data_IF_358163631192
#
_entry.id   IF_358163631192
#
_cell.length_a   1.000
_cell.length_b   1.000
_cell.length_c   1.000
_cell.angle_alpha   90.00
_cell.angle_beta   90.00
_cell.angle_gamma   90.00
#
_symmetry.space_group_name_H-M   'P 1'
#
loop_
_entity.id
_entity.type
_entity.pdbx_description
1 polymer ?
#
# COMPACT_ATOMS: atom_id res chain seq x y z
N UNK A 1 -8.06 -55.93 -37.41
CA UNK A 1 -9.40 -55.97 -36.54
C UNK A 1 -9.31 -55.23 -36.03
N UNK A 2 -9.70 -53.93 -36.11
CA UNK A 2 -9.86 -52.94 -34.87
C UNK A 2 -11.12 -52.02 -35.00
N UNK A 3 -12.07 -52.03 -34.60
CA UNK A 3 -13.60 -51.41 -34.68
C UNK A 3 -13.73 -51.33 -33.48
N UNK A 4 -13.58 -49.95 -33.23
CA UNK A 4 -14.85 -49.50 -32.61
C UNK A 4 -14.58 -48.15 -31.28
N UNK A 5 -14.32 -47.11 -31.49
CA UNK A 5 -13.95 -46.13 -30.42
C UNK A 5 -14.76 -45.01 -31.27
N UNK A 6 -15.37 -44.85 -32.04
CA UNK A 6 -15.92 -43.74 -33.01
C UNK A 6 -16.79 -43.04 -32.23
N UNK A 7 -18.04 -43.77 -31.60
CA UNK A 7 -19.63 -43.58 -30.81
C UNK A 7 -19.15 -42.77 -29.92
N UNK A 8 -18.33 -43.28 -29.11
CA UNK A 8 -18.09 -43.34 -27.69
C UNK A 8 -17.65 -41.50 -27.67
N UNK A 9 -15.88 -41.26 -28.68
CA UNK A 9 -15.27 -40.34 -28.68
C UNK A 9 -16.70 -38.63 -28.94
N UNK A 10 -17.84 -39.06 -29.77
CA UNK A 10 -18.34 -38.26 -30.60
C UNK A 10 -19.44 -37.81 -28.94
N UNK A 11 -19.78 -38.79 -28.19
CA UNK A 11 -20.76 -39.04 -27.37
C UNK A 11 -20.49 -37.97 -26.10
N UNK A 12 -19.08 -38.06 -26.51
CA UNK A 12 -17.97 -37.67 -24.77
C UNK A 12 -18.05 -35.92 -25.47
N UNK A 13 -17.95 -35.90 -26.85
CA UNK A 13 -17.97 -34.19 -27.37
C UNK A 13 -19.01 -33.48 -27.18
N UNK A 14 -20.09 -34.15 -26.93
CA UNK A 14 -21.70 -33.58 -27.26
C UNK A 14 -21.88 -33.81 -25.33
N UNK A 15 -21.50 -34.19 -25.02
CA UNK A 15 -21.74 -34.02 -23.39
C UNK A 15 -21.00 -32.88 -22.93
N UNK A 16 -19.81 -32.83 -23.51
CA UNK A 16 -18.76 -31.71 -22.66
C UNK A 16 -19.54 -30.41 -23.65
N UNK A 17 -19.88 -30.61 -24.59
CA UNK A 17 -20.29 -29.44 -25.30
C UNK A 17 -21.67 -28.57 -24.60
N UNK A 18 -22.88 -29.48 -24.20
CA UNK A 18 -23.62 -29.43 -23.17
C UNK A 18 -23.39 -28.92 -21.88
N UNK A 19 -22.49 -29.15 -21.30
CA UNK A 19 -21.92 -28.88 -19.88
C UNK A 19 -21.53 -27.33 -20.17
N UNK A 20 -20.48 -26.92 -21.23
CA UNK A 20 -19.88 -25.62 -21.20
C UNK A 20 -21.49 -24.98 -22.10
N UNK A 21 -22.55 -25.05 -22.05
CA UNK A 21 -23.08 -24.51 -22.17
C UNK A 21 -24.27 -24.24 -21.31
N UNK A 22 -24.43 -25.22 -20.84
CA UNK A 22 -25.16 -25.15 -19.11
C UNK A 22 -24.28 -24.24 -18.41
N UNK A 23 -23.11 -24.63 -18.24
CA UNK A 23 -22.46 -23.40 -17.37
C UNK A 23 -22.62 -21.83 -17.70
N UNK A 24 -22.40 -21.68 -19.32
CA UNK A 24 -22.41 -20.27 -19.80
C UNK A 24 -23.85 -19.58 -19.27
N UNK A 25 -24.73 -20.65 -19.30
CA UNK A 25 -26.36 -20.39 -19.47
C UNK A 25 -26.74 -20.16 -18.04
N UNK A 26 -25.70 -20.72 -16.92
CA UNK A 26 -26.07 -20.03 -15.34
C UNK A 26 -25.37 -19.16 -15.32
N UNK A 27 -23.84 -18.40 -15.73
CA UNK A 27 -23.32 -17.31 -15.46
C UNK A 27 -24.16 -16.05 -16.09
N UNK A 28 -24.91 -16.69 -17.57
CA UNK A 28 -25.57 -15.51 -17.72
C UNK A 28 -26.97 -15.22 -17.19
N UNK A 29 -27.82 -15.99 -16.94
CA UNK A 29 -28.55 -15.96 -15.96
C UNK A 29 -28.71 -15.74 -14.26
N UNK A 30 -27.61 -15.96 -13.91
CA UNK A 30 -27.30 -15.24 -12.34
C UNK A 30 -27.90 -14.21 -12.32
N UNK A 31 -28.43 -13.16 -12.00
CA UNK A 31 -28.79 -11.63 -11.46
C UNK A 31 -27.17 -11.43 -10.68
N UNK A 32 -26.28 -10.68 -11.51
CA UNK A 32 -25.24 -9.68 -10.57
C UNK A 32 -26.26 -9.57 -9.39
N UNK A 33 -26.09 -9.62 -8.06
CA UNK A 33 -26.43 -9.50 -6.86
C UNK A 33 -24.97 -8.43 -7.19
N UNK A 34 -25.90 -7.02 -7.66
CA UNK A 34 -25.79 -5.98 -7.16
C UNK A 34 -25.77 -5.83 -5.84
N UNK A 35 -24.55 -5.86 -5.04
CA UNK A 35 -24.84 -5.26 -2.99
C UNK A 35 -24.72 -4.17 -3.35
N UNK A 36 -26.11 -3.57 -3.84
CA UNK A 36 -26.85 -2.63 -3.66
C UNK A 36 -26.95 -2.37 -1.82
N UNK A 37 -25.97 -1.81 -1.23
CA UNK A 37 -26.08 -2.06 0.33
C UNK A 37 -26.66 -0.64 0.19
N UNK A 38 -27.80 -0.48 0.67
CA UNK A 38 -28.85 0.16 0.49
C UNK A 38 -28.33 1.17 1.15
N UNK A 39 -27.72 2.48 1.06
CA UNK A 39 -27.30 3.41 1.57
C UNK A 39 -28.81 4.53 2.12
N UNK A 40 -30.02 3.33 3.06
CA UNK A 40 -31.17 3.92 3.91
C UNK A 40 -31.08 3.31 5.39
N UNK A 41 -29.44 2.89 5.55
CA UNK A 41 -29.29 2.80 7.50
C UNK A 41 -28.39 3.64 7.77
N UNK A 42 -28.85 4.65 6.89
CA UNK A 42 -27.35 5.81 8.34
C UNK A 42 -28.44 6.20 9.03
N UNK A 43 -28.78 4.74 9.65
CA UNK A 43 -29.38 5.36 11.13
C UNK A 43 -29.45 6.82 11.86
N UNK A 44 -30.40 7.24 12.16
CA UNK A 44 -30.41 8.79 12.90
C UNK A 44 -29.92 8.80 13.97
N UNK A 45 -29.36 7.42 14.92
CA UNK A 45 -28.96 7.36 15.64
C UNK A 45 -26.81 7.14 15.49
N UNK A 46 -26.68 7.15 14.27
CA UNK A 46 -25.25 7.21 13.73
C UNK A 46 -24.94 8.53 13.78
N UNK A 47 -25.75 9.22 13.09
CA UNK A 47 -25.25 10.65 12.58
C UNK A 47 -25.50 11.72 14.05
N UNK A 48 -26.26 10.78 15.18
CA UNK A 48 -26.85 11.79 16.43
C UNK A 48 -24.79 11.40 17.23
N UNK A 49 -24.50 10.42 16.81
CA UNK A 49 -23.25 9.99 17.69
C UNK A 49 -21.81 10.77 17.12
N UNK A 50 -22.31 10.90 15.66
CA UNK A 50 -21.04 12.05 15.04
C UNK A 50 -20.87 13.39 14.60
N UNK A 51 -22.36 13.92 15.47
CA UNK A 51 -21.63 15.00 15.90
C UNK A 51 -20.92 15.83 16.95
N UNK A 52 -20.22 17.06 16.05
CA UNK A 52 -18.99 17.23 16.92
C UNK A 52 -19.78 17.99 18.00
N UNK A 53 -18.75 17.52 18.96
CA UNK A 53 -19.37 17.95 20.39
C UNK A 53 -18.27 19.53 20.54
N UNK A 54 -18.85 20.14 19.74
CA UNK A 54 -18.22 21.47 20.09
C UNK A 54 -18.32 22.21 18.72
N UNK A 55 -18.37 24.12 19.03
CA UNK A 55 -18.35 24.18 18.09
C UNK A 55 -17.12 25.39 17.79
N UNK A 56 -15.83 25.06 16.69
CA UNK A 56 -15.69 25.56 16.85
C UNK A 56 -15.51 27.24 16.34
N UNK A 57 -15.41 28.07 16.92
CA UNK A 57 -15.40 29.59 16.42
C UNK A 57 -13.91 29.77 16.09
N UNK A 58 -13.92 29.90 14.83
CA UNK A 58 -12.71 30.14 14.06
C UNK A 58 -12.96 31.60 14.09
N UNK A 59 -11.88 32.69 14.67
CA UNK A 59 -11.83 33.76 14.89
C UNK A 59 -11.08 34.14 13.85
N UNK A 60 -11.78 34.78 12.59
CA UNK A 60 -11.01 35.16 11.63
C UNK A 60 -9.76 36.36 11.56
N UNK A 61 -9.68 37.33 12.67
CA UNK A 61 -8.77 38.10 12.84
C UNK A 61 -7.29 37.02 13.13
N UNK A 62 -7.31 36.06 13.72
CA UNK A 62 -6.04 35.70 13.79
C UNK A 62 -5.32 34.53 12.97
N UNK A 63 -5.64 34.18 11.87
CA UNK A 63 -5.65 33.69 10.57
C UNK A 63 -4.54 34.42 9.54
N UNK A 64 -4.54 35.50 9.89
CA UNK A 64 -3.36 35.68 9.18
C UNK A 64 -1.98 35.72 9.62
N UNK A 65 -1.80 35.89 10.69
CA UNK A 65 -1.16 36.12 11.44
C UNK A 65 -0.10 34.38 11.28
N UNK A 66 -1.14 33.07 11.09
CA UNK A 66 -0.45 31.78 11.44
C UNK A 66 0.04 31.26 9.41
N UNK A 67 -0.68 32.31 8.29
CA UNK A 67 0.09 32.03 7.36
C UNK A 67 1.07 32.29 6.83
N UNK A 68 2.09 32.73 7.73
CA UNK A 68 3.46 33.21 7.00
C UNK A 68 4.40 31.89 7.70
N UNK A 69 3.99 31.06 8.24
CA UNK A 69 4.99 30.33 9.08
C UNK A 69 4.50 28.71 8.80
N UNK A 70 4.22 28.44 7.96
CA UNK A 70 4.02 26.74 7.38
C UNK A 70 5.62 26.55 6.52
N UNK A 71 6.70 27.17 6.83
CA UNK A 71 7.84 25.81 6.28
C UNK A 71 7.37 25.42 6.92
N UNK A 72 6.62 24.14 6.92
CA UNK A 72 6.82 23.20 7.57
C UNK A 72 8.63 22.81 8.05
N UNK A 73 8.61 22.72 9.01
CA UNK A 73 10.42 22.53 9.34
C UNK A 73 10.15 20.90 8.74
N UNK A 74 10.77 20.82 7.81
CA UNK A 74 11.37 19.03 7.26
C UNK A 74 11.71 18.47 8.67
N UNK A 75 11.24 17.13 9.05
CA UNK A 75 11.72 16.21 9.86
C UNK A 75 12.67 15.84 9.68
N UNK A 76 13.68 15.81 10.69
CA UNK A 76 14.99 15.08 10.24
C UNK A 76 14.87 13.58 10.15
N UNK A 77 15.96 13.02 9.35
CA UNK A 77 16.29 11.56 9.10
C UNK A 77 16.15 10.95 10.33
N UNK A 78 16.80 11.24 11.14
CA UNK A 78 16.28 10.39 12.65
C UNK A 78 15.27 10.08 12.79
N UNK A 79 13.87 11.52 13.08
CA UNK A 79 12.71 11.30 13.22
C UNK A 79 11.78 10.35 12.56
N UNK A 80 12.11 10.46 11.33
CA UNK A 80 11.60 9.77 10.29
C UNK A 80 11.86 7.88 10.22
N UNK A 81 13.19 7.96 10.81
CA UNK A 81 13.85 6.62 10.80
C UNK A 81 13.02 5.99 12.14
N UNK A 82 12.90 6.19 12.98
CA UNK A 82 12.52 6.16 14.28
C UNK A 82 11.08 5.93 14.44
N UNK A 83 10.15 6.97 13.32
CA UNK A 83 8.88 6.53 13.58
C UNK A 83 8.41 5.63 12.23
N UNK A 84 8.68 5.95 11.24
CA UNK A 84 8.69 5.08 10.10
C UNK A 84 9.40 3.77 9.25
N UNK A 85 10.62 3.93 10.00
CA UNK A 85 11.64 2.87 9.06
C UNK A 85 11.98 1.71 10.34
N UNK A 86 12.16 2.59 11.30
CA UNK A 86 12.70 1.21 12.49
C UNK A 86 11.99 0.32 12.43
N UNK A 87 10.46 0.23 12.62
CA UNK A 87 10.27 -1.31 12.51
C UNK A 87 10.28 -2.23 12.02
N UNK A 88 11.18 -2.07 10.70
CA UNK A 88 11.42 -3.36 9.67
C UNK A 88 12.68 -3.36 9.78
N UNK A 89 13.68 -1.88 9.73
CA UNK A 89 15.27 -2.05 9.69
C UNK A 89 15.58 -1.88 10.67
N UNK A 90 15.20 -2.30 12.30
CA UNK A 90 15.74 -2.37 13.22
C UNK A 90 16.33 -4.00 13.22
N UNK A 91 15.54 -4.76 12.76
CA UNK A 91 15.28 -6.22 13.05
C UNK A 91 15.11 -6.83 11.87
N UNK A 92 15.33 -6.70 10.53
CA UNK A 92 15.37 -6.91 9.52
C UNK A 92 14.36 -8.09 8.96
N UNK A 93 12.77 -8.02 9.15
CA UNK A 93 11.93 -8.31 8.74
C UNK A 93 11.36 -7.95 7.24
N UNK A 94 11.15 -9.00 6.68
CA UNK A 94 10.81 -9.29 5.10
C UNK A 94 12.42 -8.89 4.89
N UNK A 95 13.36 -9.32 4.79
CA UNK A 95 14.84 -9.26 4.35
C UNK A 95 15.76 -7.67 4.07
N UNK A 96 14.82 -6.73 4.85
CA UNK A 96 14.94 -5.03 5.34
C UNK A 96 16.67 -5.33 5.61
N UNK A 97 17.31 -4.69 4.74
CA UNK A 97 18.66 -4.51 5.27
C UNK A 97 18.93 -3.54 7.29
N UNK A 98 19.28 -4.40 7.86
CA UNK A 98 19.38 -3.87 9.44
C UNK A 98 20.32 -2.43 9.48
N UNK A 99 19.79 -1.77 10.49
CA UNK A 99 20.22 -0.17 10.85
C UNK A 99 21.22 -0.63 11.44
N UNK A 100 22.67 0.15 11.07
CA UNK A 100 24.42 -0.09 11.46
C UNK A 100 24.85 -1.34 11.41
N UNK A 101 24.05 -2.54 10.53
CA UNK A 101 25.16 -3.64 10.11
C UNK A 101 25.63 -3.32 8.39
N UNK A 102 26.64 -3.35 8.35
CA UNK A 102 28.11 -3.05 7.16
C UNK A 102 27.99 -4.30 6.98
N UNK A 103 27.49 -5.53 6.70
CA UNK A 103 27.48 -6.42 6.46
C UNK A 103 26.01 -6.63 5.56
N UNK A 104 24.63 -6.27 6.45
CA UNK A 104 23.75 -6.26 5.24
C UNK A 104 23.43 -5.04 4.06
N UNK A 105 24.50 -3.79 4.57
CA UNK A 105 24.82 -3.02 3.31
C UNK A 105 25.29 -2.95 2.70
N UNK A 106 26.45 -4.04 2.57
CA UNK A 106 27.95 -3.79 2.08
C UNK A 106 27.69 -3.79 0.19
N UNK A 107 26.75 -4.51 0.12
CA UNK A 107 26.40 -4.73 -1.34
C UNK A 107 25.47 -3.31 -1.97
N UNK A 108 24.89 -2.89 -1.07
CA UNK A 108 24.00 -1.83 -1.31
C UNK A 108 24.73 -0.53 -1.30
N UNK A 109 25.96 0.24 -0.41
CA UNK A 109 26.58 1.29 -0.36
C UNK A 109 26.98 1.96 -2.16
N UNK A 110 27.73 1.24 -2.29
CA UNK A 110 28.37 1.60 -3.82
C UNK A 110 27.67 1.83 -4.79
N UNK A 111 26.27 2.19 -4.59
CA UNK A 111 25.23 2.44 -5.34
C UNK A 111 25.05 3.90 -5.16
N UNK A 112 25.53 4.26 -3.98
CA UNK A 112 25.36 5.53 -3.24
C UNK A 112 23.77 6.40 -3.16
N UNK A 113 24.15 7.42 -2.20
CA UNK A 113 23.08 8.10 -1.73
C UNK A 113 21.89 8.48 -2.63
N UNK A 114 22.28 8.84 -3.48
CA UNK A 114 21.21 8.65 -4.85
C UNK A 114 20.01 8.01 -5.25
N UNK A 115 21.19 6.77 -5.87
CA UNK A 115 20.22 5.48 -5.98
C UNK A 115 19.40 4.81 -5.17
N UNK A 116 19.91 5.16 -3.82
CA UNK A 116 19.15 4.05 -2.44
C UNK A 116 18.00 5.20 -2.20
N UNK A 117 18.42 6.51 -2.56
CA UNK A 117 16.97 7.24 -2.05
C UNK A 117 16.13 7.21 -3.18
N UNK A 118 16.37 6.94 -4.47
CA UNK A 118 15.23 6.59 -5.44
C UNK A 118 14.63 5.61 -5.14
N UNK A 119 15.24 4.11 -4.66
CA UNK A 119 15.04 2.77 -4.56
C UNK A 119 13.73 3.23 -3.32
N UNK A 120 14.17 3.87 -2.31
CA UNK A 120 13.59 3.54 -1.08
C UNK A 120 12.09 4.66 -1.68
N UNK A 121 12.52 5.79 -2.45
CA UNK A 121 10.95 6.03 -2.75
C UNK A 121 10.19 5.38 -3.76
N UNK A 122 10.77 4.70 -4.89
CA UNK A 122 9.64 3.54 -5.34
C UNK A 122 9.59 2.57 -4.62
N UNK A 123 10.01 2.08 -3.72
CA UNK A 123 10.20 0.99 -2.73
C UNK A 123 10.70 -0.32 -3.18
N UNK A 124 10.98 -1.65 -3.18
CA UNK A 124 12.22 -2.34 -3.35
C UNK A 124 12.14 -3.94 -2.85
N UNK A 125 11.25 -4.63 -3.65
CA UNK A 125 11.15 -6.20 -2.90
C UNK A 125 9.91 -5.82 -1.82
N UNK A 126 9.93 -6.33 -0.40
CA UNK A 126 9.09 -6.11 0.40
C UNK A 126 8.90 -4.75 0.71
N UNK A 127 9.57 -4.02 0.74
CA UNK A 127 10.00 -2.38 1.41
C UNK A 127 8.87 -1.91 0.50
N UNK A 128 7.76 -1.30 1.05
CA UNK A 128 6.71 -0.25 0.30
C UNK A 128 7.52 0.72 -0.17
N UNK A 129 6.55 1.62 -1.18
CA UNK A 129 6.87 3.13 -1.42
C UNK A 129 7.03 3.65 -0.20
N UNK A 130 8.50 4.67 -0.25
CA UNK A 130 8.70 5.21 1.11
C UNK A 130 8.55 4.91 2.24
N UNK A 131 8.87 3.14 2.49
CA UNK A 131 8.55 2.67 3.79
C UNK A 131 7.20 2.82 4.47
N UNK A 132 6.17 3.11 3.51
CA UNK A 132 4.97 3.10 3.63
C UNK A 132 4.75 4.88 4.55
N UNK A 133 5.68 5.61 4.49
CA UNK A 133 5.56 7.10 4.72
C UNK A 133 5.05 8.24 3.60
N UNK A 134 3.66 7.95 3.67
CA UNK A 134 2.97 8.41 2.37
C UNK A 134 2.82 9.93 2.46
N UNK A 135 3.24 10.82 3.72
CA UNK A 135 3.57 12.02 4.11
C UNK A 135 5.10 12.63 3.69
N UNK A 136 5.39 11.91 3.89
CA UNK A 136 7.05 12.17 4.03
C UNK A 136 7.97 12.87 2.48
N UNK A 137 8.01 13.89 2.44
CA UNK A 137 8.77 14.53 1.13
C UNK A 137 9.84 14.03 0.69
N UNK A 138 10.42 13.55 -0.65
CA UNK A 138 11.05 12.87 -1.05
C UNK A 138 13.02 13.64 -0.62
N UNK A 139 12.80 14.68 0.32
CA UNK A 139 13.71 15.39 0.76
C UNK A 139 14.08 14.71 2.30
N UNK A 140 13.05 14.70 3.06
CA UNK A 140 13.24 13.70 4.39
C UNK A 140 13.71 11.90 3.76
N UNK A 141 13.04 11.43 2.94
CA UNK A 141 13.47 9.91 2.55
C UNK A 141 14.67 10.48 2.25
N UNK A 142 15.46 10.95 1.39
CA UNK A 142 16.52 11.28 1.05
C UNK A 142 17.47 11.01 2.75
N UNK A 143 17.43 12.39 3.50
CA UNK A 143 17.79 12.53 4.83
C UNK A 143 17.75 11.55 5.71
N UNK A 144 16.47 10.33 5.68
CA UNK A 144 16.62 9.35 6.26
C UNK A 144 17.60 8.47 5.78
N UNK A 145 17.70 7.94 4.03
CA UNK A 145 18.82 7.32 4.06
C UNK A 145 20.41 7.40 4.04
N UNK A 146 20.53 9.28 4.40
CA UNK A 146 21.48 9.43 4.84
C UNK A 146 22.19 9.34 6.43
N UNK A 147 20.79 9.48 6.98
CA UNK A 147 20.83 9.14 8.71
C UNK A 147 21.45 7.69 9.06
N UNK A 148 20.46 6.75 8.06
CA UNK A 148 20.99 5.55 7.83
C UNK A 148 22.47 4.78 7.42
N UNK A 149 23.01 5.34 6.43
CA UNK A 149 24.60 5.15 6.03
C UNK A 149 25.70 5.80 6.45
N UNK A 150 25.00 7.36 7.30
CA UNK A 150 25.92 7.40 8.89
C UNK A 150 26.26 6.69 9.68
N UNK A 151 25.14 5.73 10.17
CA UNK A 151 25.53 4.55 11.06
C UNK A 151 26.39 3.56 10.99
N UNK A 152 26.71 3.23 9.64
CA UNK A 152 26.81 2.25 9.12
C UNK A 152 28.62 2.43 9.07
N UNK A 153 29.27 3.65 9.18
CA UNK A 153 30.61 3.91 8.97
C UNK A 153 31.79 3.99 10.53
#
# INVERSE_FOLDING_TARGET
MSQGSTGSTKLMLIVWALVMIFIGYKSFTTPNSDSSHSNSIVDNAVLERIKPVGEVRIDTSNMVASAESNESSERSGEEIYNSKCAGCHTSGVMDAPKYASLEDWSTRIDVGLEKLTLSAIAGKGGMPPKGACMDCTDNEIKNTVQYILDSIE
#
